data_IF_355351887553
#
_entry.id   IF_355351887553
#
_cell.length_a   1.000
_cell.length_b   1.000
_cell.length_c   1.000
_cell.angle_alpha   90.00
_cell.angle_beta   90.00
_cell.angle_gamma   90.00
#
_symmetry.space_group_name_H-M   'P 1'
#
loop_
_entity.id
_entity.type
_entity.pdbx_description
1 polymer ?
#
# COMPACT_ATOMS: atom_id res chain seq x y z
N UNK A 1 13.39 48.89 15.81
CA UNK A 1 12.28 49.51 15.45
C UNK A 1 11.35 49.36 14.71
N UNK A 2 10.63 48.85 13.61
CA UNK A 2 10.39 49.88 12.42
C UNK A 2 8.81 49.25 12.03
N UNK A 3 8.15 50.71 11.78
CA UNK A 3 6.81 50.59 11.89
C UNK A 3 6.46 50.56 9.95
N UNK A 4 5.09 49.71 9.58
CA UNK A 4 5.39 49.46 8.15
C UNK A 4 3.65 50.06 7.95
N UNK A 5 3.58 50.37 6.88
CA UNK A 5 1.76 50.89 6.25
C UNK A 5 1.27 49.54 6.36
N UNK A 6 -0.06 49.52 6.31
CA UNK A 6 -1.34 48.73 6.38
C UNK A 6 -0.94 47.90 5.02
N UNK A 7 -0.71 48.35 3.95
CA UNK A 7 -0.42 47.55 2.60
C UNK A 7 0.66 46.95 2.60
N UNK A 8 2.34 47.66 3.10
CA UNK A 8 3.40 46.58 3.77
C UNK A 8 2.94 46.05 4.23
N UNK A 9 2.47 45.54 5.62
CA UNK A 9 2.49 44.73 6.30
C UNK A 9 1.41 43.75 5.58
N UNK A 10 0.25 43.84 5.00
CA UNK A 10 -0.32 42.75 4.32
C UNK A 10 0.15 41.89 3.27
N UNK A 11 0.84 42.76 2.81
CA UNK A 11 2.02 42.16 1.19
C UNK A 11 2.77 41.08 1.92
N UNK A 12 3.36 41.27 3.27
CA UNK A 12 4.62 40.72 4.00
C UNK A 12 3.59 39.52 4.87
N UNK A 13 2.05 39.55 5.10
CA UNK A 13 1.40 38.69 5.54
C UNK A 13 0.91 37.66 4.82
N UNK A 14 0.23 38.14 3.38
CA UNK A 14 -0.43 37.57 2.31
C UNK A 14 -1.76 37.30 2.90
N UNK A 15 -2.25 38.02 3.60
CA UNK A 15 -3.66 38.28 3.88
C UNK A 15 -4.77 39.21 3.62
N UNK A 16 -6.00 39.89 3.96
CA UNK A 16 -6.95 40.46 3.62
C UNK A 16 -7.25 41.63 4.98
N UNK A 17 -7.46 42.42 4.49
CA UNK A 17 -7.48 43.57 5.62
C UNK A 17 -7.93 43.67 6.84
N UNK A 18 -9.07 42.44 6.69
CA UNK A 18 -9.90 42.31 8.18
C UNK A 18 -9.19 41.08 8.93
N UNK A 19 -8.16 40.29 8.53
CA UNK A 19 -6.87 39.31 8.82
C UNK A 19 -5.87 40.22 9.47
N UNK A 20 -5.47 41.59 9.35
CA UNK A 20 -4.70 42.50 9.84
C UNK A 20 -5.18 43.21 11.42
N UNK A 21 -6.20 43.37 10.68
CA UNK A 21 -7.19 44.39 12.14
C UNK A 21 -7.36 43.64 12.98
N UNK A 22 -7.68 42.19 12.69
CA UNK A 22 -8.48 41.14 13.92
C UNK A 22 -7.13 40.51 14.40
N UNK A 23 -5.99 41.18 13.83
CA UNK A 23 -4.62 40.79 14.90
C UNK A 23 -4.42 41.50 15.68
N UNK A 24 -4.37 43.25 15.33
CA UNK A 24 -4.10 44.36 15.90
C UNK A 24 -5.32 44.14 17.27
N UNK A 25 -6.28 43.94 17.03
CA UNK A 25 -7.72 44.13 18.23
C UNK A 25 -7.14 42.78 18.92
N UNK A 26 -6.50 41.80 18.69
CA UNK A 26 -6.15 41.06 19.55
C UNK A 26 -4.93 41.25 20.15
N UNK A 27 -4.39 42.07 19.90
CA UNK A 27 -3.16 42.58 20.72
C UNK A 27 -1.75 41.65 20.11
N UNK A 28 -1.81 40.96 18.86
CA UNK A 28 -1.02 39.95 18.09
C UNK A 28 0.33 41.18 17.22
N UNK A 29 -0.06 42.33 16.89
CA UNK A 29 0.26 43.49 15.82
C UNK A 29 0.31 44.73 17.02
N UNK A 30 1.41 45.38 17.39
CA UNK A 30 0.87 46.75 17.75
C UNK A 30 0.77 47.68 16.70
N UNK A 31 -0.44 48.26 16.56
CA UNK A 31 -0.60 49.67 16.03
C UNK A 31 -0.34 50.82 16.76
N UNK A 32 -0.10 51.70 15.75
CA UNK A 32 -0.15 53.37 16.18
C UNK A 32 -0.59 54.24 15.34
N UNK A 33 -1.06 55.42 15.16
CA UNK A 33 -1.49 56.64 14.58
C UNK A 33 -0.10 57.09 13.44
N UNK A 34 -0.40 57.12 12.11
CA UNK A 34 0.44 58.00 11.65
C UNK A 34 1.09 59.17 11.64
N UNK A 35 2.18 59.25 11.89
CA UNK A 35 2.38 61.03 12.24
C UNK A 35 2.14 61.65 10.99
N UNK A 36 1.92 61.39 9.78
CA UNK A 36 1.95 62.30 8.74
C UNK A 36 0.50 62.65 7.89
N UNK A 37 -0.36 61.20 8.57
CA UNK A 37 -1.58 61.24 7.97
C UNK A 37 -2.78 60.88 9.00
N UNK A 38 -3.29 61.50 10.60
CA UNK A 38 -3.94 61.05 11.22
C UNK A 38 -4.94 59.97 10.77
N UNK A 39 -5.22 60.09 9.88
CA UNK A 39 -6.54 58.63 9.42
C UNK A 39 -5.97 57.60 8.72
N UNK A 40 -4.41 57.29 9.02
CA UNK A 40 -3.56 56.17 9.03
C UNK A 40 -2.78 55.84 9.69
N UNK A 41 -2.86 54.38 10.38
CA UNK A 41 -2.62 53.12 11.34
C UNK A 41 -1.21 52.79 10.55
N UNK A 42 0.03 52.84 11.73
CA UNK A 42 1.51 52.12 11.08
C UNK A 42 1.60 50.65 11.92
N UNK A 43 2.08 50.11 11.74
CA UNK A 43 2.06 48.79 12.35
C UNK A 43 3.30 48.09 12.48
N UNK A 44 3.43 47.52 13.77
CA UNK A 44 5.04 46.96 14.12
C UNK A 44 5.11 45.88 12.98
N UNK A 45 6.27 46.12 12.91
CA UNK A 45 6.95 45.06 11.17
C UNK A 45 7.52 43.90 12.09
N UNK A 46 7.88 43.57 13.48
CA UNK A 46 8.68 42.62 14.49
C UNK A 46 7.01 42.11 14.07
N UNK A 47 6.20 42.57 14.73
CA UNK A 47 5.23 41.52 15.17
C UNK A 47 4.54 41.00 14.16
N UNK A 48 4.11 41.87 12.85
CA UNK A 48 3.91 41.34 11.70
C UNK A 48 4.87 40.46 11.03
N UNK A 49 6.69 40.35 10.77
CA UNK A 49 7.27 39.14 10.49
C UNK A 49 7.22 38.02 11.24
N UNK A 50 7.04 38.24 12.62
CA UNK A 50 6.68 36.75 13.57
C UNK A 50 5.18 36.19 13.10
N UNK A 51 4.55 36.81 13.22
CA UNK A 51 2.70 36.14 12.64
C UNK A 51 3.24 36.03 11.21
N UNK A 52 3.96 36.44 10.32
CA UNK A 52 4.17 35.55 9.10
C UNK A 52 4.54 34.71 8.50
N UNK A 53 6.18 35.27 9.35
CA UNK A 53 7.35 33.39 9.81
C UNK A 53 6.21 32.21 10.47
N UNK A 54 5.19 32.84 11.32
CA UNK A 54 4.33 31.28 11.97
C UNK A 54 3.45 30.39 10.90
N UNK A 55 2.88 31.77 10.33
CA UNK A 55 1.70 31.29 9.44
C UNK A 55 2.91 30.14 7.77
N UNK A 56 3.90 30.97 7.59
CA UNK A 56 4.55 30.38 6.58
C UNK A 56 5.07 28.85 6.98
N UNK A 57 5.37 28.79 8.43
CA UNK A 57 6.01 27.31 8.92
C UNK A 57 4.80 26.80 9.14
N UNK A 58 3.31 26.81 9.33
CA UNK A 58 2.31 26.02 9.33
C UNK A 58 2.21 25.58 8.06
N UNK A 59 1.88 25.99 7.19
CA UNK A 59 1.88 26.05 5.84
C UNK A 59 2.89 25.35 5.15
N UNK A 60 3.93 25.03 5.56
CA UNK A 60 4.91 24.09 5.27
C UNK A 60 5.07 23.02 5.92
N UNK A 61 4.67 22.99 7.13
CA UNK A 61 4.36 21.69 7.84
C UNK A 61 3.18 20.74 7.12
N UNK A 62 2.12 21.53 6.63
CA UNK A 62 1.18 20.85 6.27
C UNK A 62 1.19 20.37 4.73
N UNK A 63 1.92 21.24 4.15
CA UNK A 63 2.27 20.73 2.82
C UNK A 63 3.39 19.35 2.96
N UNK A 64 4.18 19.47 3.54
CA UNK A 64 5.04 18.35 4.11
C UNK A 64 4.23 16.99 4.95
N UNK A 65 3.44 17.22 5.73
CA UNK A 65 2.62 16.39 6.17
C UNK A 65 1.72 15.83 5.11
N UNK A 66 1.06 16.25 4.13
CA UNK A 66 -0.03 16.01 3.24
C UNK A 66 1.20 15.37 2.05
N UNK A 67 2.39 15.62 1.56
CA UNK A 67 3.72 14.92 0.46
C UNK A 67 3.52 13.47 1.23
N UNK A 68 3.69 13.71 2.95
CA UNK A 68 4.62 12.12 3.68
C UNK A 68 3.39 11.02 2.93
N UNK A 69 2.13 11.73 3.22
CA UNK A 69 0.86 10.58 3.38
C UNK A 69 0.73 10.10 1.56
N UNK A 70 0.81 10.65 0.25
CA UNK A 70 0.65 10.92 -0.80
C UNK A 70 2.22 10.29 -1.36
N UNK A 71 2.76 9.15 -1.31
CA UNK A 71 4.41 9.14 -2.50
C UNK A 71 5.41 10.39 -2.07
N UNK A 72 4.82 10.74 -0.83
CA UNK A 72 6.31 11.93 -0.25
C UNK A 72 7.34 10.92 0.43
N UNK A 73 7.65 12.03 1.45
CA UNK A 73 8.94 11.43 2.09
C UNK A 73 8.57 10.07 3.22
N UNK A 74 9.01 8.98 3.50
CA UNK A 74 8.78 8.04 4.25
C UNK A 74 8.23 8.26 5.75
N UNK A 75 7.08 8.06 5.94
CA UNK A 75 6.16 8.45 7.13
C UNK A 75 7.07 7.17 8.37
N UNK A 76 7.65 6.06 7.86
CA UNK A 76 7.49 5.09 9.32
C UNK A 76 9.12 4.46 8.81
N UNK A 77 9.83 4.56 9.38
CA UNK A 77 10.84 3.42 9.79
C UNK A 77 10.42 2.03 9.15
N UNK A 78 11.28 1.12 8.56
CA UNK A 78 11.12 0.02 8.23
C UNK A 78 12.72 -0.71 7.86
N UNK A 79 12.60 -2.07 8.41
CA UNK A 79 13.79 -2.87 7.94
C UNK A 79 13.38 -3.80 7.45
N UNK A 80 12.26 -4.19 7.09
CA UNK A 80 11.85 -5.14 6.25
C UNK A 80 12.09 -5.08 4.98
N UNK A 81 11.37 -4.24 3.96
CA UNK A 81 11.51 -4.01 2.61
C UNK A 81 11.75 -2.61 1.84
N UNK A 82 12.34 -2.47 0.71
CA UNK A 82 12.77 -1.08 0.08
C UNK A 82 12.60 -1.29 -1.42
N UNK A 83 12.55 -0.19 -2.08
CA UNK A 83 12.35 -0.37 -3.70
C UNK A 83 13.88 1.29 -3.71
N UNK A 84 14.83 0.43 -4.49
CA UNK A 84 16.17 1.95 -4.46
C UNK A 84 15.97 0.75 -6.39
N UNK A 85 15.98 2.31 -6.91
CA UNK A 85 16.57 2.23 -8.28
C UNK A 85 15.66 1.14 -9.10
N UNK A 86 14.78 1.59 -9.06
CA UNK A 86 13.62 0.28 -9.86
C UNK A 86 13.82 -1.06 -9.29
N UNK A 87 14.50 -1.59 -7.95
CA UNK A 87 14.51 -2.76 -7.52
C UNK A 87 14.28 -2.97 -6.04
N UNK A 88 13.44 -4.30 -6.44
CA UNK A 88 12.80 -4.50 -4.63
C UNK A 88 13.91 -5.53 -3.90
N UNK A 89 13.73 -4.98 -2.55
CA UNK A 89 14.98 -5.57 -1.95
C UNK A 89 14.16 -6.43 -0.50
N UNK A 90 14.21 -7.26 0.09
CA UNK A 90 13.98 -7.72 0.99
C UNK A 90 15.17 -8.39 1.91
N UNK A 91 14.66 -7.38 3.23
CA UNK A 91 16.06 -7.49 4.19
C UNK A 91 17.48 -7.28 3.47
N UNK A 92 17.20 -6.52 2.56
CA UNK A 92 18.67 -6.28 1.53
C UNK A 92 18.74 -7.53 0.17
N UNK A 93 18.25 -8.60 0.17
CA UNK A 93 18.14 -9.70 -0.83
C UNK A 93 17.26 -9.14 -1.76
N UNK A 94 17.70 -9.22 -3.11
CA UNK A 94 16.67 -8.89 -4.51
C UNK A 94 15.55 -9.80 -4.66
N UNK A 95 14.27 -9.16 -4.41
CA UNK A 95 13.18 -10.69 -4.57
C UNK A 95 13.31 -11.00 -6.06
N UNK A 96 13.88 -10.14 -7.07
CA UNK A 96 13.51 -11.30 -8.35
C UNK A 96 14.52 -12.34 -8.13
N UNK A 97 15.53 -12.17 -7.24
CA UNK A 97 16.50 -13.11 -7.41
C UNK A 97 16.56 -13.48 -6.37
N UNK A 98 15.45 -13.54 -5.45
CA UNK A 98 15.09 -14.53 -4.60
C UNK A 98 14.29 -15.84 -5.27
N UNK A 99 13.15 -15.04 -5.77
CA UNK A 99 11.98 -15.53 -6.58
C UNK A 99 12.57 -17.15 -7.52
N UNK A 100 14.22 -17.15 -7.94
CA UNK A 100 14.52 -18.47 -8.68
C UNK A 100 14.65 -19.48 -7.90
N UNK A 101 14.46 -19.17 -6.76
CA UNK A 101 14.98 -20.17 -5.87
C UNK A 101 14.48 -20.54 -4.40
N UNK A 102 13.74 -19.44 -3.91
CA UNK A 102 13.31 -20.05 -2.43
C UNK A 102 11.73 -19.49 -2.55
N UNK A 103 11.15 -20.60 -1.73
CA UNK A 103 9.50 -20.49 -1.61
C UNK A 103 9.20 -19.60 -0.56
N UNK A 104 7.90 -19.47 -0.02
CA UNK A 104 7.02 -18.26 0.61
C UNK A 104 8.14 -18.42 2.06
N UNK A 105 7.61 -20.05 2.31
CA UNK A 105 8.07 -20.41 3.52
C UNK A 105 9.34 -19.81 3.98
N UNK A 106 10.56 -20.12 3.10
CA UNK A 106 12.11 -19.22 2.98
C UNK A 106 11.73 -17.69 3.30
N UNK A 107 10.63 -16.97 2.45
CA UNK A 107 10.76 -15.88 2.44
C UNK A 107 10.05 -15.32 3.81
N UNK A 108 9.55 -15.48 4.27
CA UNK A 108 8.86 -15.57 5.45
C UNK A 108 9.76 -15.60 6.78
N UNK A 109 10.89 -16.59 6.88
CA UNK A 109 12.03 -16.66 7.55
C UNK A 109 13.24 -15.55 7.79
N UNK A 110 13.17 -15.27 6.27
CA UNK A 110 13.66 -14.10 5.76
C UNK A 110 13.21 -12.56 6.60
N UNK A 111 12.03 -12.31 6.24
CA UNK A 111 11.56 -10.82 6.61
C UNK A 111 11.02 -11.18 8.18
N UNK A 112 10.68 -11.97 8.28
CA UNK A 112 10.49 -12.51 10.08
C UNK A 112 11.81 -12.34 10.40
N UNK A 113 12.89 -12.76 10.38
CA UNK A 113 13.72 -12.65 10.89
C UNK A 113 13.91 -14.14 11.67
N UNK A 114 13.26 -15.06 11.63
CA UNK A 114 12.95 -15.85 12.46
C UNK A 114 13.89 -17.38 12.08
N UNK A 115 13.78 -18.29 12.29
CA UNK A 115 13.88 -19.46 11.96
C UNK A 115 13.19 -20.32 11.13
N UNK A 116 13.56 -21.36 10.33
CA UNK A 116 12.88 -21.71 10.02
C UNK A 116 11.44 -21.73 9.76
N UNK A 117 10.76 -21.90 8.91
CA UNK A 117 9.08 -21.28 9.10
C UNK A 117 8.15 -22.66 8.55
N UNK A 118 7.00 -22.67 9.32
CA UNK A 118 6.30 -23.83 8.22
C UNK A 118 5.05 -23.59 8.71
N UNK A 119 4.39 -23.50 7.40
CA UNK A 119 2.64 -23.07 7.71
C UNK A 119 1.60 -24.14 7.91
N UNK A 120 1.95 -24.35 9.57
CA UNK A 120 0.64 -25.53 9.66
C UNK A 120 -0.83 -25.04 8.87
N UNK A 121 -1.10 -26.59 8.33
CA UNK A 121 -2.50 -26.53 7.92
C UNK A 121 -4.04 -26.66 9.00
N UNK A 122 -3.90 -25.40 9.39
CA UNK A 122 -5.12 -25.36 10.34
C UNK A 122 -6.57 -25.45 9.94
N UNK A 123 -7.28 -26.45 10.00
CA UNK A 123 -8.79 -26.34 9.05
C UNK A 123 -9.73 -25.18 10.31
N UNK A 124 -9.77 -24.08 9.54
CA UNK A 124 -10.58 -23.38 10.05
C UNK A 124 -12.06 -23.44 9.00
N UNK A 125 -13.31 -23.62 9.43
CA UNK A 125 -14.39 -23.54 8.91
C UNK A 125 -14.47 -22.23 7.92
N UNK A 126 -14.68 -22.76 6.41
CA UNK A 126 -14.08 -21.40 5.83
C UNK A 126 -14.91 -21.80 4.39
N UNK A 127 -16.09 -20.99 3.86
CA UNK A 127 -16.72 -21.56 2.57
C UNK A 127 -16.53 -20.26 1.69
N UNK A 128 -16.98 -20.70 0.10
CA UNK A 128 -16.80 -19.33 -0.81
C UNK A 128 -15.65 -19.68 -1.69
N UNK A 129 -15.36 -18.47 -2.66
CA UNK A 129 -14.44 -18.31 -3.39
C UNK A 129 -13.21 -17.05 -3.35
N UNK A 130 -12.40 -17.70 -4.10
CA UNK A 130 -11.13 -16.49 -4.09
C UNK A 130 -11.09 -15.77 -2.50
N UNK A 131 -10.85 -14.84 -2.17
CA UNK A 131 -10.65 -14.40 -0.72
C UNK A 131 -11.65 -14.91 0.13
N UNK A 132 -12.53 -14.86 0.12
CA UNK A 132 -13.71 -15.01 0.65
C UNK A 132 -13.30 -15.92 2.17
N UNK A 133 -12.82 -17.33 2.09
CA UNK A 133 -12.24 -18.24 2.91
C UNK A 133 -11.55 -17.74 3.76
N UNK A 134 -10.33 -16.77 2.96
CA UNK A 134 -9.45 -15.81 4.25
C UNK A 134 -9.86 -15.03 5.28
N UNK A 135 -10.94 -14.09 4.73
CA UNK A 135 -11.57 -13.14 5.27
C UNK A 135 -12.08 -13.84 6.46
N UNK A 136 -13.32 -14.92 6.17
CA UNK A 136 -14.10 -15.81 7.43
C UNK A 136 -12.73 -16.28 8.47
N UNK A 137 -11.80 -16.92 7.87
CA UNK A 137 -10.66 -17.32 8.71
C UNK A 137 -9.88 -16.63 9.39
N UNK A 138 -9.93 -15.21 9.20
CA UNK A 138 -9.26 -14.17 9.93
C UNK A 138 -9.84 -13.61 10.77
N UNK A 139 -11.11 -13.09 10.42
CA UNK A 139 -12.37 -13.02 11.47
C UNK A 139 -12.13 -13.97 12.65
N UNK A 140 -12.57 -15.13 12.58
CA UNK A 140 -12.88 -15.98 13.56
C UNK A 140 -11.46 -16.28 14.10
N UNK A 141 -10.38 -15.81 13.46
CA UNK A 141 -9.34 -16.17 14.52
C UNK A 141 -8.93 -14.50 15.07
N UNK A 142 -9.28 -13.73 14.21
CA UNK A 142 -9.23 -12.13 15.27
C UNK A 142 -10.13 -12.45 16.20
N UNK A 143 -11.14 -12.74 16.44
CA UNK A 143 -12.26 -12.89 17.67
C UNK A 143 -11.62 -13.68 19.00
N UNK A 144 -10.79 -14.50 18.81
CA UNK A 144 -10.27 -15.35 19.94
C UNK A 144 -8.78 -15.39 20.22
N UNK A 145 -7.93 -14.92 19.37
CA UNK A 145 -6.54 -14.65 19.46
C UNK A 145 -5.60 -13.71 20.45
N UNK A 146 -5.13 -13.44 21.06
CA UNK A 146 -4.65 -12.96 22.19
C UNK A 146 -4.06 -12.11 21.64
N UNK A 147 -3.52 -10.65 22.00
CA UNK A 147 -3.14 -9.31 21.73
C UNK A 147 -1.85 -9.60 21.63
N UNK A 148 -1.44 -8.97 20.59
CA UNK A 148 0.24 -8.86 20.14
C UNK A 148 1.07 -8.38 20.89
N UNK A 149 0.77 -7.52 21.93
CA UNK A 149 1.40 -6.62 22.93
C UNK A 149 2.41 -7.82 24.07
N UNK A 150 3.52 -7.20 24.37
CA UNK A 150 4.32 -8.15 25.35
C UNK A 150 4.64 -8.88 25.35
N UNK A 151 4.41 -9.71 23.71
CA UNK A 151 4.64 -11.01 23.30
C UNK A 151 5.83 -11.31 23.49
N UNK A 152 6.65 -12.23 23.39
CA UNK A 152 8.13 -12.65 22.70
C UNK A 152 7.90 -13.24 22.07
N UNK A 153 9.43 -12.36 20.50
CA UNK A 153 9.54 -12.63 19.55
C UNK A 153 9.06 -14.02 19.16
N UNK A 154 9.59 -15.29 20.06
CA UNK A 154 9.04 -16.75 19.58
C UNK A 154 8.08 -17.12 19.36
N UNK A 155 6.81 -16.67 20.44
CA UNK A 155 5.49 -16.85 20.20
C UNK A 155 5.08 -15.65 19.33
N UNK A 156 4.77 -14.95 18.78
CA UNK A 156 4.52 -14.24 18.02
C UNK A 156 5.31 -14.37 16.51
N UNK A 157 6.16 -15.36 16.20
CA UNK A 157 6.71 -16.05 15.01
C UNK A 157 5.93 -17.03 14.88
N UNK A 158 5.55 -18.14 15.67
CA UNK A 158 4.40 -19.15 15.94
C UNK A 158 3.10 -18.48 15.67
N UNK A 159 2.71 -17.69 15.97
CA UNK A 159 1.21 -17.08 15.63
C UNK A 159 1.56 -16.98 14.44
N UNK A 160 2.00 -15.90 13.39
CA UNK A 160 2.53 -15.58 12.63
C UNK A 160 1.97 -16.68 11.60
N UNK A 161 3.32 -17.71 11.64
CA UNK A 161 3.19 -19.15 10.78
C UNK A 161 1.86 -19.62 10.98
N UNK A 162 1.07 -19.71 12.17
CA UNK A 162 -0.50 -20.30 12.31
C UNK A 162 -1.39 -19.72 11.57
N UNK A 163 -0.80 -18.17 11.46
CA UNK A 163 -1.90 -17.13 10.73
C UNK A 163 -2.24 -17.52 9.18
N UNK A 164 -0.81 -17.73 8.70
CA UNK A 164 -0.41 -18.17 7.24
C UNK A 164 -0.98 -19.46 7.22
N UNK A 165 -0.83 -20.37 7.80
CA UNK A 165 -1.33 -21.87 7.66
C UNK A 165 -2.68 -22.03 7.87
N UNK A 166 -3.44 -20.89 8.62
CA UNK A 166 -4.72 -20.92 8.29
C UNK A 166 -5.32 -20.51 7.59
N UNK A 167 -5.14 -19.35 6.78
CA UNK A 167 -5.55 -18.15 5.55
C UNK A 167 -5.56 -19.48 4.38
N UNK A 168 -3.99 -19.90 4.08
CA UNK A 168 -4.11 -20.72 3.25
C UNK A 168 -4.59 -22.42 2.95
N UNK A 169 -4.54 -22.96 4.40
CA UNK A 169 -5.96 -24.02 4.40
C UNK A 169 -7.56 -23.71 4.80
N UNK A 170 -7.54 -22.66 4.96
CA UNK A 170 -9.12 -22.18 4.25
C UNK A 170 -9.50 -21.81 2.77
N UNK A 171 -8.14 -21.15 2.03
CA UNK A 171 -8.41 -21.38 0.42
C UNK A 171 -8.26 -22.65 -0.03
N UNK A 172 -7.22 -23.44 0.25
CA UNK A 172 -6.56 -24.28 -0.02
C UNK A 172 -7.33 -25.97 0.30
N UNK A 173 -8.24 -25.33 1.71
CA UNK A 173 -8.48 -27.14 2.25
C UNK A 173 -7.46 -27.19 2.68
N UNK A 174 -7.37 -27.82 3.96
CA UNK A 174 -6.76 -29.15 4.48
C UNK A 174 -5.44 -29.66 3.98
N UNK A 175 -4.34 -29.39 3.52
CA UNK A 175 -3.06 -30.13 2.71
C UNK A 175 -1.81 -29.94 3.49
N UNK A 176 -0.86 -31.19 3.84
CA UNK A 176 0.53 -30.99 3.66
C UNK A 176 1.47 -30.45 2.76
N UNK A 177 2.82 -29.92 2.87
CA UNK A 177 3.78 -29.25 2.21
C UNK A 177 3.97 -27.80 1.97
N UNK A 178 4.77 -27.06 0.86
CA UNK A 178 4.65 -25.78 1.00
C UNK A 178 3.61 -25.06 0.37
N UNK A 179 2.81 -23.77 0.23
CA UNK A 179 1.68 -23.67 0.13
C UNK A 179 1.78 -23.26 -1.35
N UNK A 180 2.76 -22.93 -2.06
CA UNK A 180 2.53 -23.07 -3.50
C UNK A 180 1.99 -24.56 -4.46
N UNK A 181 2.71 -25.69 -3.48
CA UNK A 181 2.46 -26.76 -3.99
C UNK A 181 0.33 -27.12 -3.68
N UNK A 182 0.44 -26.72 -2.49
CA UNK A 182 -1.00 -27.05 -1.63
C UNK A 182 -2.10 -26.36 -3.19
N UNK A 183 -1.57 -25.19 -3.70
CA UNK A 183 -2.18 -24.25 -4.20
C UNK A 183 -2.48 -24.98 -5.68
N UNK A 184 -1.15 -25.64 -5.46
CA UNK A 184 -1.42 -26.35 -7.45
C UNK A 184 -1.68 -27.26 -7.03
N UNK A 185 -1.85 -28.22 -5.97
CA UNK A 185 -2.66 -29.53 -6.05
C UNK A 185 -4.41 -28.83 -6.10
N UNK A 186 -4.65 -28.09 -4.94
CA UNK A 186 -5.98 -27.52 -4.90
C UNK A 186 -6.61 -26.89 -6.14
N UNK A 187 -5.99 -26.83 -7.14
CA UNK A 187 -6.67 -25.86 -8.45
C UNK A 187 -6.34 -27.68 -9.36
N UNK A 188 -5.45 -28.06 -9.37
CA UNK A 188 -5.18 -29.22 -10.40
C UNK A 188 -4.39 -29.33 -11.27
N UNK A 189 -3.33 -28.37 -10.58
CA UNK A 189 -2.24 -27.93 -11.87
C UNK A 189 -0.69 -27.94 -11.09
N UNK A 190 -0.77 -29.18 -11.10
CA UNK A 190 0.97 -29.68 -10.44
C UNK A 190 1.92 -28.74 -11.38
N UNK A 191 1.43 -28.72 -12.27
CA UNK A 191 2.87 -28.10 -13.16
C UNK A 191 2.77 -26.41 -13.24
N UNK A 192 1.99 -25.79 -12.70
CA UNK A 192 2.16 -24.62 -11.89
C UNK A 192 2.68 -24.09 -10.95
N UNK A 193 3.05 -25.15 -10.24
CA UNK A 193 3.42 -25.46 -8.90
C UNK A 193 4.79 -23.83 -8.86
N UNK A 194 6.20 -24.29 -10.00
CA UNK A 194 7.03 -23.65 -9.49
C UNK A 194 6.69 -22.13 -9.93
N UNK A 195 5.90 -22.01 -10.93
CA UNK A 195 5.20 -20.32 -11.31
C UNK A 195 4.16 -19.95 -9.96
N UNK A 196 3.57 -20.53 -9.22
CA UNK A 196 2.75 -20.34 -7.92
C UNK A 196 4.02 -19.97 -6.83
N UNK A 197 5.12 -21.07 -6.60
CA UNK A 197 5.99 -20.43 -5.78
C UNK A 197 6.63 -18.97 -6.29
N UNK A 198 7.02 -18.75 -7.59
CA UNK A 198 8.03 -17.21 -8.14
C UNK A 198 6.68 -16.01 -7.57
N UNK A 199 5.72 -16.31 -8.09
CA UNK A 199 4.77 -15.49 -7.92
C UNK A 199 4.46 -14.61 -6.28
N UNK A 200 4.03 -16.11 -5.64
CA UNK A 200 4.16 -15.40 -3.78
C UNK A 200 4.95 -15.13 -3.48
N UNK A 201 6.56 -15.90 -3.79
CA UNK A 201 7.86 -14.73 -3.56
C UNK A 201 7.77 -13.03 -3.99
N UNK A 202 7.40 -12.99 -5.05
CA UNK A 202 7.48 -11.20 -5.93
C UNK A 202 6.13 -10.42 -5.04
N UNK A 203 5.06 -11.19 -4.69
CA UNK A 203 3.89 -10.76 -3.78
C UNK A 203 4.32 -10.49 -2.55
N UNK A 204 5.03 -11.29 -1.77
CA UNK A 204 5.13 -11.72 -0.57
C UNK A 204 5.79 -10.46 0.64
N UNK A 205 5.84 -9.09 -0.28
CA UNK A 205 5.90 -7.75 0.32
C UNK A 205 6.22 -6.87 -0.55
N UNK A 206 5.77 -5.20 -0.05
CA UNK A 206 5.73 -3.79 -1.31
C UNK A 206 6.34 -3.20 -0.10
N UNK A 207 6.99 -3.33 0.26
CA UNK A 207 6.88 -1.25 1.30
C UNK A 207 5.78 -1.07 2.22
N UNK A 208 5.07 -0.24 2.04
CA UNK A 208 4.56 0.35 3.43
C UNK A 208 3.46 1.14 1.95
N UNK A 209 2.44 0.11 1.49
CA UNK A 209 1.57 0.70 0.60
C UNK A 209 0.26 0.43 1.30
N UNK A 210 -0.89 0.71 1.05
CA UNK A 210 -1.95 1.04 1.68
C UNK A 210 -2.27 0.09 3.06
N UNK A 211 -2.35 -1.44 2.18
CA UNK A 211 -2.75 -2.38 2.78
C UNK A 211 -1.91 -3.04 4.55
N UNK A 212 -0.44 -2.52 4.17
CA UNK A 212 0.50 -2.40 4.80
C UNK A 212 0.36 -1.79 6.19
N UNK A 213 -0.02 -0.57 5.87
CA UNK A 213 -0.13 0.88 6.62
C UNK A 213 -1.57 0.52 7.49
N UNK A 214 -2.43 0.06 7.33
CA UNK A 214 -4.02 -0.27 7.64
C UNK A 214 -3.22 -1.57 8.58
N UNK A 215 -2.84 -2.57 8.16
CA UNK A 215 -2.12 -3.41 9.20
C UNK A 215 -1.13 -2.90 10.32
N UNK A 216 -0.34 -1.89 9.79
CA UNK A 216 0.57 -1.35 11.21
C UNK A 216 -0.23 -0.31 11.90
N UNK A 217 -1.11 0.10 11.26
CA UNK A 217 -2.26 1.03 12.36
C UNK A 217 -3.33 -0.14 13.23
N UNK A 218 -3.30 -1.10 13.02
CA UNK A 218 -3.95 -2.09 13.59
C UNK A 218 -3.49 -2.78 14.70
N UNK A 219 -1.91 -3.25 14.27
CA UNK A 219 -0.91 -3.45 15.48
C UNK A 219 -0.34 -2.84 16.45
N UNK A 220 -0.19 -0.99 15.73
CA UNK A 220 0.37 -0.45 16.69
C UNK A 220 -1.38 -0.36 18.25
N UNK A 221 -2.28 -0.68 17.79
CA UNK A 221 -3.00 -0.64 18.95
C UNK A 221 -3.21 -1.73 19.68
N UNK A 222 -2.43 -2.92 19.50
CA UNK A 222 -2.06 -4.38 20.32
C UNK A 222 -3.04 -5.40 20.06
N UNK A 223 -3.28 -5.00 18.84
CA UNK A 223 -4.42 -6.32 18.18
C UNK A 223 -3.85 -7.27 17.72
N UNK A 224 -4.34 -8.43 17.92
CA UNK A 224 -3.74 -9.94 17.73
C UNK A 224 -3.23 -9.63 15.86
N UNK A 225 -2.56 -10.75 15.77
CA UNK A 225 -1.58 -11.08 14.30
C UNK A 225 -2.62 -11.21 13.44
N UNK A 226 -3.89 -12.11 13.43
CA UNK A 226 -4.45 -12.12 12.68
C UNK A 226 -5.40 -11.46 12.24
N UNK A 227 -6.15 -10.11 13.75
CA UNK A 227 -6.73 -9.11 13.04
C UNK A 227 -5.85 -8.04 12.59
N UNK A 228 -4.62 -7.90 12.79
CA UNK A 228 -3.55 -7.05 12.22
C UNK A 228 -3.40 -7.37 10.53
N UNK A 229 -3.78 -8.55 9.91
CA UNK A 229 -3.83 -8.88 8.72
C UNK A 229 -4.93 -9.12 7.89
N UNK A 230 -6.27 -8.83 9.33
CA UNK A 230 -7.69 -8.47 8.51
C UNK A 230 -7.74 -7.40 8.10
N UNK A 231 -7.41 -6.48 8.93
CA UNK A 231 -6.93 -4.91 8.62
C UNK A 231 -6.40 -4.77 7.16
N UNK A 232 -5.47 -5.28 7.22
CA UNK A 232 -4.52 -5.29 5.60
C UNK A 232 -5.52 -6.31 4.69
N UNK A 233 -6.01 -7.22 4.60
CA UNK A 233 -7.24 -7.74 3.55
C UNK A 233 -8.41 -6.76 3.29
N UNK A 234 -9.06 -6.19 4.55
CA UNK A 234 -10.06 -5.08 4.01
C UNK A 234 -9.47 -4.47 3.14
N UNK A 235 -8.57 -3.64 3.74
CA UNK A 235 -7.67 -2.50 2.99
C UNK A 235 -7.22 -2.94 1.45
N UNK A 236 -7.02 -3.92 1.56
CA UNK A 236 -6.56 -4.96 0.04
C UNK A 236 -7.75 -5.15 -0.75
N UNK A 237 -9.01 -5.31 -0.20
CA UNK A 237 -10.17 -5.50 -1.03
C UNK A 237 -10.59 -3.90 -2.13
N UNK A 238 -10.11 -2.99 -1.53
CA UNK A 238 -10.51 -1.29 -2.43
C UNK A 238 -10.40 -1.84 -3.27
N UNK A 239 -10.71 -1.33 -4.52
CA UNK A 239 -10.93 -0.90 -5.93
C UNK A 239 -9.49 -0.41 -6.49
N UNK A 240 -9.17 0.83 -5.67
CA UNK A 240 -8.17 1.34 -5.94
C UNK A 240 -6.50 0.57 -5.20
N UNK A 241 -6.74 -0.85 -4.73
CA UNK A 241 -5.79 -1.32 -4.36
C UNK A 241 -5.44 -2.61 -4.62
N UNK A 242 -6.54 -3.83 -4.53
CA UNK A 242 -6.50 -4.95 -5.33
C UNK A 242 -8.29 -5.11 -6.43
N UNK A 243 -8.58 -3.64 -6.82
CA UNK A 243 -9.10 -4.05 -7.92
C UNK A 243 -8.21 -4.66 -9.06
N UNK A 244 -7.14 -4.76 -9.31
CA UNK A 244 -6.35 -4.71 -10.66
C UNK A 244 -6.90 -5.94 -11.36
N UNK A 245 -6.90 -6.83 -10.71
CA UNK A 245 -7.63 -8.12 -11.21
C UNK A 245 -9.15 -8.53 -12.04
N UNK A 246 -9.81 -7.98 -11.32
CA UNK A 246 -10.66 -7.61 -12.01
C UNK A 246 -10.84 -6.59 -12.93
N UNK A 247 -10.45 -5.70 -13.21
CA UNK A 247 -10.36 -4.50 -14.10
C UNK A 247 -9.21 -4.72 -15.32
N UNK A 248 -8.53 -6.18 -15.11
CA UNK A 248 -7.74 -6.53 -16.27
C UNK A 248 -8.39 -7.75 -16.93
N UNK A 249 -9.69 -8.32 -16.10
CA UNK A 249 -10.24 -9.28 -16.98
C UNK A 249 -11.01 -8.49 -17.60
N UNK A 250 -12.10 -7.47 -16.77
CA UNK A 250 -12.54 -7.07 -17.96
C UNK A 250 -11.81 -6.28 -19.59
N UNK A 251 -10.55 -5.78 -19.30
CA UNK A 251 -9.64 -5.88 -20.31
C UNK A 251 -10.01 -6.91 -21.60
N UNK A 252 -9.48 -7.93 -21.04
CA UNK A 252 -9.36 -9.26 -21.65
C UNK A 252 -10.65 -9.85 -22.24
N UNK A 253 -11.70 -9.54 -21.95
CA UNK A 253 -13.23 -10.06 -22.30
C UNK A 253 -13.36 -8.89 -23.58
N UNK A 254 -13.00 -7.28 -23.15
CA UNK A 254 -13.02 -6.45 -24.55
C UNK A 254 -11.93 -6.85 -25.43
N UNK A 255 -10.85 -7.40 -25.21
CA UNK A 255 -9.89 -7.86 -25.98
C UNK A 255 -10.52 -8.96 -27.53
N UNK A 256 -10.80 -10.51 -26.11
CA UNK A 256 -11.59 -11.11 -26.72
C UNK A 256 -12.24 -10.60 -28.09
N UNK A 257 -12.68 -9.73 -27.94
CA UNK A 257 -13.91 -9.25 -29.11
C UNK A 257 -13.77 -8.26 -29.85
N UNK A 258 -12.46 -7.51 -28.97
CA UNK A 258 -11.90 -6.50 -30.63
C UNK A 258 -10.85 -6.49 -30.86
N UNK A 259 -9.73 -7.11 -30.84
CA UNK A 259 -8.07 -7.70 -30.52
C UNK A 259 -7.91 -6.87 -29.42
N UNK A 260 -6.29 -6.85 -29.03
CA UNK A 260 -5.73 -6.08 -28.33
C UNK A 260 -5.54 -4.80 -28.05
N UNK A 261 -5.47 -4.43 -29.79
CA UNK A 261 -5.39 -3.34 -29.92
C UNK A 261 -6.67 -2.02 -29.89
N UNK A 262 -7.61 -2.66 -30.42
CA UNK A 262 -9.00 -2.67 -30.56
C UNK A 262 -9.54 -1.93 -28.83
N UNK A 263 -9.23 -3.38 -27.89
CA UNK A 263 -9.73 -2.85 -26.80
C UNK A 263 -8.70 -1.48 -25.65
N UNK A 264 -7.54 -1.46 -26.31
CA UNK A 264 -6.66 -0.77 -25.04
C UNK A 264 -7.31 0.83 -26.18
N UNK A 265 -7.46 1.16 -27.17
CA UNK A 265 -7.72 2.48 -27.56
C UNK A 265 -9.58 2.49 -27.44
N UNK A 266 -10.27 1.33 -27.08
CA UNK A 266 -11.53 1.49 -26.29
C UNK A 266 -11.61 1.99 -25.20
N UNK A 267 -10.72 1.35 -24.29
CA UNK A 267 -10.57 1.61 -22.96
C UNK A 267 -10.65 3.43 -22.77
N UNK A 268 -9.44 4.32 -23.25
CA UNK A 268 -8.44 5.32 -23.36
C UNK A 268 -9.49 6.52 -24.47
N UNK A 269 -10.33 5.63 -25.16
CA UNK A 269 -11.65 6.72 -25.83
C UNK A 269 -12.64 7.00 -24.82
N UNK A 270 -13.03 6.16 -23.79
CA UNK A 270 -14.09 6.38 -22.68
C UNK A 270 -13.03 7.46 -21.53
N UNK A 271 -11.83 7.36 -21.87
CA UNK A 271 -11.12 8.18 -20.36
C UNK A 271 -11.14 7.31 -19.62
N UNK A 272 -11.06 5.98 -19.88
CA UNK A 272 -10.46 4.86 -18.54
C UNK A 272 -9.14 4.80 -19.14
N UNK A 273 -8.17 4.80 -17.96
CA UNK A 273 -6.80 3.60 -17.69
C UNK A 273 -6.72 3.34 -18.09
N UNK A 274 -5.60 2.19 -18.81
CA UNK A 274 -5.29 0.51 -19.15
C UNK A 274 -4.96 0.14 -17.93
N UNK A 275 -5.49 -0.76 -17.47
CA UNK A 275 -5.40 -1.54 -16.06
C UNK A 275 -4.17 -2.41 -16.35
N UNK A 276 -3.28 -2.21 -15.37
CA UNK A 276 -2.14 -3.16 -15.32
C UNK A 276 -1.02 -2.95 -15.74
N UNK A 277 -1.23 -1.58 -16.38
CA UNK A 277 0.08 -0.65 -17.14
C UNK A 277 0.87 0.18 -16.32
N UNK A 278 2.02 0.46 -15.87
CA UNK A 278 2.51 1.06 -15.09
C UNK A 278 2.60 1.00 -13.74
N UNK A 279 4.25 1.50 -12.77
CA UNK A 279 4.14 1.89 -11.57
C UNK A 279 4.86 2.44 -11.07
N UNK A 280 4.79 3.53 -10.01
CA UNK A 280 5.03 4.53 -9.80
C UNK A 280 6.48 4.57 -9.11
N UNK A 281 6.45 3.45 -8.41
CA UNK A 281 8.31 3.33 -7.60
C UNK A 281 9.11 2.55 -9.31
N UNK A 282 8.36 1.72 -10.10
CA UNK A 282 9.18 1.30 -11.61
C UNK A 282 8.97 2.49 -12.78
N UNK A 283 9.50 3.07 -12.73
CA UNK A 283 9.25 4.09 -13.79
C UNK A 283 9.49 3.28 -15.21
N UNK A 284 10.43 2.32 -15.29
CA UNK A 284 11.17 1.88 -16.69
C UNK A 284 10.34 -0.04 -16.51
N UNK A 285 9.19 -0.07 -15.64
CA UNK A 285 8.75 -1.45 -16.11
C UNK A 285 8.80 -2.38 -14.33
N UNK A 286 7.48 -2.24 -13.99
CA UNK A 286 7.26 -3.53 -12.96
C UNK A 286 8.56 -4.56 -12.58
N UNK A 287 9.79 -4.63 -12.02
CA UNK A 287 10.65 -5.84 -11.82
C UNK A 287 10.17 -6.99 -11.97
N UNK A 288 8.86 -6.92 -10.76
CA UNK A 288 8.34 -8.60 -10.44
C UNK A 288 7.57 -8.74 -11.49
N UNK A 289 6.69 -8.07 -11.94
CA UNK A 289 6.03 -8.50 -13.33
C UNK A 289 6.83 -8.96 -14.55
N UNK A 290 7.90 -8.21 -15.05
CA UNK A 290 9.10 -8.57 -16.11
C UNK A 290 9.48 -9.87 -15.45
N UNK A 291 10.00 -10.12 -14.10
CA UNK A 291 10.43 -11.60 -13.72
C UNK A 291 9.90 -12.50 -13.96
N UNK A 292 8.24 -12.39 -13.62
CA UNK A 292 7.80 -13.76 -13.34
C UNK A 292 7.49 -14.73 -14.84
N UNK A 293 7.16 -12.83 -15.78
CA UNK A 293 6.54 -13.36 -17.30
C UNK A 293 7.71 -14.46 -18.15
N UNK A 294 8.81 -13.82 -17.92
CA UNK A 294 9.87 -15.03 -18.15
C UNK A 294 10.23 -16.02 -18.11
N UNK A 295 9.42 -16.57 -17.51
CA UNK A 295 9.48 -18.49 -16.96
C UNK A 295 8.40 -18.89 -17.52
N UNK A 296 7.48 -18.49 -18.19
CA UNK A 296 6.55 -18.66 -19.09
C UNK A 296 6.08 -18.30 -20.21
N UNK A 297 5.51 -18.82 -21.00
CA UNK A 297 4.90 -18.95 -22.53
C UNK A 297 3.48 -17.53 -21.94
N UNK A 298 3.91 -16.68 -22.69
CA UNK A 298 2.76 -15.77 -22.19
C UNK A 298 1.75 -16.21 -23.75
N UNK A 299 0.39 -16.25 -23.05
CA UNK A 299 -1.00 -16.52 -24.48
C UNK A 299 -0.49 -15.30 -24.95
N UNK A 300 -1.17 -15.77 -26.49
CA UNK A 300 -1.13 -14.72 -27.56
C UNK A 300 -1.78 -13.57 -27.46
N UNK A 301 -2.99 -13.96 -26.77
CA UNK A 301 -4.10 -12.89 -26.51
C UNK A 301 -2.93 -11.18 -25.48
N UNK A 302 -2.25 -12.42 -24.45
CA UNK A 302 -1.51 -11.05 -23.80
C UNK A 302 -0.42 -10.56 -24.20
N UNK A 303 0.53 -11.23 -24.95
CA UNK A 303 1.28 -10.90 -25.85
C UNK A 303 0.61 -9.65 -26.28
N UNK A 304 -0.10 -10.07 -27.57
CA UNK A 304 -0.76 -8.49 -28.41
C UNK A 304 -1.41 -7.32 -27.46
N UNK A 305 -1.86 -8.04 -26.41
CA UNK A 305 -2.34 -7.08 -25.00
C UNK A 305 -0.72 -5.83 -24.28
N UNK A 306 0.18 -7.04 -24.10
CA UNK A 306 0.86 -6.14 -23.48
C UNK A 306 1.64 -4.95 -25.10
N UNK A 307 1.45 -5.52 -26.07
CA UNK A 307 2.38 -4.71 -26.81
C UNK A 307 1.66 -3.41 -27.27
N UNK A 308 0.31 -3.51 -27.35
CA UNK A 308 -0.89 -2.98 -27.89
C UNK A 308 -0.39 -2.21 -26.64
N UNK A 309 -1.03 -1.91 -24.97
CA UNK A 309 -0.63 -1.42 -23.99
C UNK A 309 0.59 -0.54 -24.16
N UNK A 310 1.97 -0.96 -24.31
CA UNK A 310 3.45 -0.11 -24.21
C UNK A 310 3.31 0.64 -25.54
N UNK A 311 2.30 0.57 -26.64
CA UNK A 311 2.23 1.46 -27.79
C UNK A 311 1.17 2.74 -27.05
N UNK A 312 0.23 2.45 -26.73
CA UNK A 312 -0.58 3.25 -26.43
C UNK A 312 -0.62 4.46 -25.70
N UNK A 313 -0.09 3.90 -24.26
CA UNK A 313 0.40 4.46 -23.20
C UNK A 313 1.96 4.91 -22.54
N UNK A 314 3.37 4.23 -23.43
CA UNK A 314 4.36 3.97 -22.87
C UNK A 314 4.70 3.11 -21.88
N UNK A 315 3.96 2.99 -21.27
CA UNK A 315 4.25 1.97 -19.82
C UNK A 315 4.05 0.06 -19.93
N UNK A 316 4.84 0.13 -19.28
CA UNK A 316 5.53 -1.36 -19.46
C UNK A 316 3.92 -1.95 -18.74
N UNK A 317 3.85 -3.80 -19.01
CA UNK A 317 2.62 -4.05 -18.12
C UNK A 317 3.32 -4.11 -16.51
N UNK A 318 2.44 -4.55 -15.70
CA UNK A 318 2.94 -4.63 -13.89
C UNK A 318 3.08 -5.97 -13.59
N UNK A 319 3.17 -6.24 -12.18
CA UNK A 319 2.83 -7.60 -11.32
C UNK A 319 1.74 -7.83 -11.62
N UNK A 320 0.43 -7.13 -11.77
CA UNK A 320 -0.90 -7.72 -11.68
C UNK A 320 -1.82 -8.07 -12.95
N UNK A 321 -0.63 -8.09 -14.42
CA UNK A 321 -0.64 -8.32 -15.52
C UNK A 321 -0.40 -9.44 -15.73
N UNK A 322 0.89 -9.75 -15.31
CA UNK A 322 1.42 -10.82 -15.22
C UNK A 322 1.15 -12.06 -14.39
N UNK A 323 0.41 -11.99 -13.20
CA UNK A 323 -0.93 -12.78 -12.53
C UNK A 323 -2.12 -13.41 -13.75
N UNK A 324 -2.27 -12.26 -13.89
CA UNK A 324 -3.68 -12.67 -14.96
C UNK A 324 -2.82 -13.08 -16.17
N UNK A 325 -1.91 -13.13 -16.77
CA UNK A 325 -1.54 -13.98 -17.55
C UNK A 325 -0.96 -15.45 -17.06
N UNK A 326 -0.74 -15.43 -16.00
CA UNK A 326 -0.07 -16.59 -15.37
C UNK A 326 -1.27 -17.26 -15.11
N UNK A 327 -2.16 -16.70 -14.77
CA UNK A 327 -3.58 -17.46 -14.76
C UNK A 327 -4.04 -17.65 -15.78
N UNK A 328 -4.43 -17.50 -17.05
CA UNK A 328 -4.43 -17.68 -18.29
C UNK A 328 -3.43 -18.91 -19.09
N UNK A 329 -2.19 -18.47 -18.73
CA UNK A 329 -0.91 -19.48 -19.19
C UNK A 329 -1.34 -21.21 -18.60
N UNK A 330 -2.15 -21.23 -17.48
CA UNK A 330 -1.79 -22.23 -16.54
C UNK A 330 -3.12 -22.75 -16.58
N UNK A 331 -4.40 -22.28 -16.83
CA UNK A 331 -5.86 -22.34 -16.63
C UNK A 331 -5.92 -22.49 -15.50
N UNK A 332 -5.57 -21.47 -14.32
CA UNK A 332 -6.00 -21.33 -13.14
C UNK A 332 -7.81 -20.81 -13.29
N UNK A 333 -7.89 -20.50 -11.71
CA UNK A 333 -9.36 -20.00 -11.69
C UNK A 333 -9.53 -18.60 -12.14
N UNK A 334 -10.55 -17.92 -11.82
CA UNK A 334 -10.73 -16.29 -12.09
C UNK A 334 -10.12 -15.32 -11.11
N UNK A 335 -10.27 -16.10 -9.87
CA UNK A 335 -9.90 -15.69 -8.37
C UNK A 335 -8.54 -15.97 -7.87
N UNK A 336 -7.49 -16.27 -8.91
CA UNK A 336 -6.14 -16.88 -8.41
C UNK A 336 -5.45 -15.71 -8.44
N UNK A 337 -5.42 -14.60 -9.37
CA UNK A 337 -4.55 -13.58 -9.17
C UNK A 337 -4.76 -13.09 -7.71
N UNK A 338 -5.57 -12.50 -7.58
CA UNK A 338 -6.51 -11.66 -6.02
C UNK A 338 -5.70 -12.55 -4.74
N UNK A 339 -6.26 -14.06 -5.40
CA UNK A 339 -5.81 -15.00 -4.12
C UNK A 339 -3.81 -15.52 -4.11
N UNK A 340 -3.26 -15.27 -4.87
CA UNK A 340 -2.26 -15.47 -5.08
C UNK A 340 -1.30 -14.23 -4.44
N UNK A 341 -2.15 -12.63 -4.87
CA UNK A 341 -1.67 -11.33 -4.52
C UNK A 341 -2.11 -11.64 -2.56
N UNK A 342 -3.00 -11.88 -2.08
CA UNK A 342 -3.35 -11.91 -0.56
C UNK A 342 -2.73 -12.72 -0.12
N UNK A 343 -2.39 -14.48 -0.67
CA UNK A 343 -1.50 -14.99 0.43
C UNK A 343 -0.16 -14.70 0.22
N UNK A 344 0.20 -14.15 -0.70
CA UNK A 344 1.49 -13.87 -0.38
C UNK A 344 2.08 -12.49 0.23
N UNK A 345 1.30 -11.51 0.18
CA UNK A 345 1.29 -10.29 0.55
C UNK A 345 0.97 -10.24 2.82
N UNK A 346 0.40 -11.31 2.84
CA UNK A 346 0.05 -11.74 4.52
C UNK A 346 1.29 -12.17 4.86
N UNK A 347 2.60 -12.51 4.08
CA UNK A 347 3.87 -12.45 4.94
C UNK A 347 4.09 -11.04 5.10
N UNK A 348 4.23 -10.18 4.13
CA UNK A 348 4.86 -8.72 4.66
C UNK A 348 4.00 -8.15 5.57
N UNK A 349 2.87 -8.48 5.38
CA UNK A 349 1.81 -8.03 6.58
C UNK A 349 1.98 -8.40 7.96
N UNK A 350 2.58 -9.66 8.26
CA UNK A 350 3.00 -10.49 9.41
C UNK A 350 4.15 -9.45 9.58
N UNK A 351 5.26 -9.47 8.60
CA UNK A 351 6.53 -8.94 9.17
C UNK A 351 6.26 -7.67 9.90
N UNK A 352 5.35 -6.54 8.69
CA UNK A 352 5.06 -4.91 9.42
C UNK A 352 4.48 -5.12 10.99
N UNK A 353 3.58 -6.11 11.18
CA UNK A 353 3.09 -6.21 12.21
C UNK A 353 3.78 -7.21 13.88
N UNK A 354 4.65 -7.75 13.07
CA UNK A 354 5.84 -7.47 14.28
C UNK A 354 6.44 -7.17 14.38
N UNK A 355 6.93 -6.04 13.43
CA UNK A 355 7.93 -4.49 13.36
C UNK A 355 7.22 -3.88 14.39
N UNK A 356 6.13 -3.87 14.18
CA UNK A 356 5.26 -2.62 14.89
C UNK A 356 4.79 -2.98 16.58
N UNK A 357 5.17 -4.26 16.43
CA UNK A 357 4.98 -4.57 18.17
C UNK A 357 6.03 -4.68 18.92
N UNK A 358 7.19 -5.06 17.93
CA UNK A 358 8.56 -4.86 18.59
C UNK A 358 8.82 -3.02 19.03
N UNK A 359 8.18 -2.37 18.08
CA UNK A 359 8.48 -0.97 18.71
C UNK A 359 7.96 -0.12 19.77
N UNK A 360 6.36 -0.84 20.17
CA UNK A 360 5.46 -0.43 20.87
C UNK A 360 4.79 0.66 20.54
N UNK A 361 4.77 1.76 19.82
CA UNK A 361 4.14 2.84 18.88
C UNK A 361 3.12 2.90 18.36
N UNK A 362 2.56 3.67 19.18
CA UNK A 362 0.83 4.14 18.98
C UNK A 362 0.87 4.55 16.91
N UNK A 363 0.03 4.10 16.61
CA UNK A 363 0.15 5.38 15.38
C UNK A 363 -1.17 5.94 15.30
N UNK A 364 -1.33 7.15 15.65
CA UNK A 364 -2.79 8.09 15.92
C UNK A 364 -2.21 9.31 15.22
N UNK A 365 -2.65 9.35 14.08
CA UNK A 365 -2.15 10.82 13.22
C UNK A 365 -3.36 11.91 14.02
N UNK A 366 -3.15 13.22 13.69
CA UNK A 366 -4.07 14.13 13.75
C UNK A 366 -4.63 14.67 12.39
N UNK A 367 -6.02 14.99 12.39
CA UNK A 367 -6.33 16.11 11.47
C UNK A 367 -6.50 17.31 11.82
N UNK A 368 -6.17 18.27 10.78
CA UNK A 368 -6.39 19.36 10.65
C UNK A 368 -8.45 19.49 10.41
N UNK A 369 -8.35 20.46 11.40
CA UNK A 369 -10.36 20.49 11.23
C UNK A 369 -10.10 21.90 10.68
N UNK A 370 -11.35 21.23 9.51
CA UNK A 370 -11.97 22.74 8.00
C UNK A 370 -12.92 22.80 8.45
N UNK A 371 -13.95 21.81 9.38
CA UNK A 371 -15.23 22.26 9.58
C UNK A 371 -15.77 23.71 10.08
N UNK A 372 -16.75 24.33 10.72
CA UNK A 372 -16.94 25.84 11.25
C UNK A 372 -16.44 25.85 12.93
N UNK A 373 -16.20 26.99 13.21
CA UNK A 373 -15.20 27.36 14.04
C UNK A 373 -16.05 27.42 15.33
N UNK A 374 -16.00 26.82 16.91
CA UNK A 374 -16.56 26.36 17.74
C UNK A 374 -17.55 27.72 18.16
N UNK A 375 -18.84 27.79 18.39
CA UNK A 375 -19.62 28.76 19.10
C UNK A 375 -19.65 28.98 20.56
N UNK A 376 -18.60 29.93 21.23
CA UNK A 376 -18.83 30.09 22.12
C UNK A 376 -19.52 30.64 23.41
#
# INVERSE_FOLDING_TARGET
MGWVTAEAALARLGTKPQTLYANVSRGRIAAKPDPADPRRSLYSSEDVERLAARQRGRRKAETVAAQSIAWGDPVLNTAISTVIDGRLFYRGEDAAALSRHADLETVAALLWQSGPVIFQSIAIPASGEGITPAFIALAQLAATDMPSLERSPAVLHREAARVVGAVGAAVTGRQSGPLHERLAMHWQRPEAADMLRRALVLLAEHELNASTFATRVAASTGASLAAAVLAGLATLSGPRHGGAAAAMQDLVVVAERLGPEGAARSYLAQGRALPCFGHRLYPDGDVRGLELMQHFALPPLYQGLSAAGETAVGERPNIDFALAALAAAFDLPQTAPLTLFALGRTIGWLAHALEQAESGALIRPRAHYVGPAPIG
#
